data_IF_199503551031
#
_entry.id   IF_199503551031
#
_cell.length_a   1.000
_cell.length_b   1.000
_cell.length_c   1.000
_cell.angle_alpha   90.00
_cell.angle_beta   90.00
_cell.angle_gamma   90.00
#
_symmetry.space_group_name_H-M   'P 1'
#
loop_
_entity.id
_entity.type
_entity.pdbx_description
1 polymer ?
#
# COMPACT_ATOMS: atom_id res chain seq x y z
N UNK A 1 13.30 -44.13 16.45
CA UNK A 1 13.46 -42.70 15.51
C UNK A 1 15.21 -43.29 14.80
N UNK A 2 15.66 -44.09 14.41
CA UNK A 2 16.78 -43.78 13.95
C UNK A 2 17.85 -45.51 13.70
N UNK A 3 17.15 -46.28 14.21
CA UNK A 3 18.07 -47.36 14.02
C UNK A 3 17.43 -48.68 12.98
N UNK A 4 15.94 -47.99 12.10
CA UNK A 4 15.29 -49.11 11.36
C UNK A 4 15.86 -48.98 10.13
N UNK A 5 16.47 -47.12 9.74
CA UNK A 5 16.67 -46.49 8.90
C UNK A 5 17.98 -47.22 7.90
N UNK A 6 19.00 -47.43 8.75
CA UNK A 6 20.58 -47.75 8.29
C UNK A 6 20.27 -49.48 8.25
N UNK A 7 19.67 -50.16 8.53
CA UNK A 7 19.41 -51.62 8.32
C UNK A 7 19.23 -51.97 6.67
N UNK A 8 18.36 -51.16 6.38
CA UNK A 8 17.92 -51.30 4.56
C UNK A 8 19.19 -50.61 3.84
N UNK A 9 19.55 -49.76 4.09
CA UNK A 9 20.34 -49.39 3.25
C UNK A 9 22.18 -49.97 3.09
N UNK A 10 22.04 -51.15 3.78
CA UNK A 10 23.54 -52.20 4.01
C UNK A 10 23.26 -53.04 2.77
N UNK A 11 22.19 -53.08 2.29
CA UNK A 11 22.34 -54.33 1.53
C UNK A 11 21.99 -54.13 0.02
N UNK A 12 21.93 -52.32 -0.47
CA UNK A 12 22.04 -52.09 -1.64
C UNK A 12 23.38 -51.51 -1.72
N UNK A 13 24.38 -52.53 -2.20
CA UNK A 13 25.53 -52.45 -2.73
C UNK A 13 25.61 -51.78 -4.34
N UNK A 14 25.34 -50.41 -4.03
CA UNK A 14 25.95 -49.78 -5.17
C UNK A 14 26.80 -48.54 -5.26
N UNK A 15 27.59 -48.18 -6.07
CA UNK A 15 28.80 -47.19 -6.45
C UNK A 15 28.38 -46.38 -7.29
N UNK A 16 28.46 -45.20 -6.90
CA UNK A 16 28.00 -43.03 -7.29
C UNK A 16 28.18 -43.36 -8.39
N UNK A 17 28.31 -44.41 -9.47
CA UNK A 17 28.43 -44.39 -10.97
C UNK A 17 27.33 -45.13 -12.05
N UNK A 18 26.70 -45.82 -10.85
CA UNK A 18 25.60 -46.63 -12.19
C UNK A 18 24.07 -45.53 -11.88
N UNK A 19 23.65 -45.84 -13.39
CA UNK A 19 22.11 -45.13 -13.02
C UNK A 19 21.27 -46.48 -12.63
N UNK A 20 19.96 -45.23 -11.11
CA UNK A 20 19.46 -46.58 -10.99
C UNK A 20 18.75 -47.45 -12.18
N UNK A 21 18.68 -48.94 -11.39
CA UNK A 21 17.58 -49.59 -12.50
C UNK A 21 16.40 -48.93 -12.79
N UNK A 22 16.34 -48.82 -13.90
CA UNK A 22 14.81 -47.86 -14.10
C UNK A 22 13.40 -49.09 -14.40
N UNK A 23 13.10 -48.87 -13.30
CA UNK A 23 11.54 -49.97 -13.03
C UNK A 23 10.76 -49.57 -14.29
N UNK A 24 10.79 -50.70 -15.31
CA UNK A 24 9.87 -51.18 -16.35
C UNK A 24 8.47 -51.93 -16.30
N UNK A 25 7.68 -51.02 -16.59
CA UNK A 25 6.30 -51.45 -16.20
C UNK A 25 5.80 -51.68 -17.61
N UNK A 26 4.88 -52.90 -17.46
CA UNK A 26 4.09 -53.57 -18.88
C UNK A 26 2.59 -53.42 -18.57
N UNK A 27 2.50 -52.38 -18.91
CA UNK A 27 0.86 -52.35 -19.10
C UNK A 27 0.49 -52.97 -19.91
N UNK A 28 -0.69 -54.31 -19.81
CA UNK A 28 -1.42 -54.79 -21.14
C UNK A 28 -3.22 -54.70 -20.85
N UNK A 29 -4.39 -54.40 -21.49
CA UNK A 29 -5.04 -54.22 -21.33
C UNK A 29 -5.95 -55.29 -22.24
N UNK A 30 -7.04 -56.31 -21.74
CA UNK A 30 -8.08 -56.84 -22.34
C UNK A 30 -8.93 -56.60 -22.09
N UNK A 31 -10.18 -57.20 -23.21
CA UNK A 31 -11.65 -56.48 -22.63
C UNK A 31 -12.43 -57.69 -21.89
N UNK A 32 -12.45 -56.64 -20.92
CA UNK A 32 -13.29 -57.84 -18.98
C UNK A 32 -14.01 -56.43 -18.82
N UNK A 33 -14.79 -57.13 -17.84
CA UNK A 33 -15.64 -56.46 -16.65
C UNK A 33 -14.69 -56.07 -15.84
N UNK A 34 -14.82 -54.80 -15.24
CA UNK A 34 -13.50 -53.88 -14.40
C UNK A 34 -13.33 -54.89 -13.36
N UNK A 35 -12.42 -55.29 -12.94
CA UNK A 35 -11.78 -56.11 -12.29
C UNK A 35 -10.10 -55.49 -11.71
N UNK A 36 -10.27 -55.77 -10.42
CA UNK A 36 -8.72 -55.41 -9.39
C UNK A 36 -7.72 -55.61 -10.25
N UNK A 37 -6.21 -55.33 -10.43
CA UNK A 37 -5.16 -55.23 -11.10
C UNK A 37 -4.67 -56.58 -10.28
N UNK A 38 -4.04 -57.03 -11.29
CA UNK A 38 -3.28 -58.11 -10.56
C UNK A 38 -1.85 -58.29 -11.42
N UNK A 39 -0.85 -58.44 -10.82
CA UNK A 39 0.38 -58.72 -10.97
C UNK A 39 0.59 -60.22 -11.22
N UNK A 40 1.27 -60.65 -12.56
CA UNK A 40 0.95 -61.72 -13.29
C UNK A 40 2.57 -62.54 -13.20
N UNK A 41 3.50 -61.27 -12.94
CA UNK A 41 4.91 -62.02 -12.72
C UNK A 41 5.47 -60.56 -12.23
N UNK A 42 6.32 -60.90 -10.84
CA UNK A 42 7.55 -59.84 -10.29
C UNK A 42 8.28 -60.23 -10.10
N UNK A 43 9.68 -59.85 -10.98
CA UNK A 43 11.10 -60.41 -11.05
C UNK A 43 12.01 -59.08 -10.08
N UNK A 44 11.75 -58.19 -9.23
CA UNK A 44 12.09 -57.14 -8.93
C UNK A 44 11.98 -57.45 -6.66
N UNK A 45 12.62 -57.38 -5.95
CA UNK A 45 12.05 -57.06 -4.87
C UNK A 45 11.89 -55.60 -4.43
N UNK A 46 12.40 -54.59 -5.32
CA UNK A 46 12.02 -52.96 -5.02
C UNK A 46 10.36 -52.87 -5.69
N UNK A 47 10.00 -53.52 -6.92
CA UNK A 47 8.89 -54.18 -7.15
C UNK A 47 7.49 -54.17 -6.22
N UNK A 48 7.81 -55.60 -5.61
CA UNK A 48 7.90 -56.27 -4.91
C UNK A 48 7.17 -55.49 -3.19
N UNK A 49 8.24 -54.72 -2.86
CA UNK A 49 7.87 -54.01 -1.97
C UNK A 49 7.23 -52.80 -2.57
N UNK A 50 7.06 -52.16 -3.41
CA UNK A 50 6.36 -50.96 -3.72
C UNK A 50 4.68 -51.28 -4.12
N UNK A 51 4.50 -52.32 -4.55
CA UNK A 51 3.06 -53.29 -4.42
C UNK A 51 2.80 -53.56 -3.38
N UNK A 52 3.18 -54.06 -2.26
CA UNK A 52 2.90 -54.21 -0.81
C UNK A 52 2.91 -52.71 -0.46
N UNK A 53 3.62 -52.26 -0.39
CA UNK A 53 3.59 -50.47 0.09
C UNK A 53 1.85 -49.97 -0.35
N UNK A 54 1.62 -49.84 -2.19
CA UNK A 54 0.43 -49.41 -2.40
C UNK A 54 -0.70 -49.82 -1.95
N UNK A 55 -0.60 -51.42 -1.70
CA UNK A 55 -1.58 -52.03 -1.26
C UNK A 55 -2.20 -51.68 0.43
N UNK A 56 -1.16 -51.38 1.30
CA UNK A 56 -1.60 -50.73 2.08
C UNK A 56 -1.75 -49.47 2.42
N UNK A 57 -1.73 -48.84 1.23
CA UNK A 57 -2.08 -47.38 1.40
C UNK A 57 -4.33 -47.27 1.58
N UNK A 58 -4.75 -46.33 2.10
CA UNK A 58 -6.04 -45.83 1.68
C UNK A 58 -6.37 -46.33 0.88
N UNK A 59 -7.54 -46.29 0.34
CA UNK A 59 -8.65 -46.45 -0.69
C UNK A 59 -7.99 -44.73 -1.69
N UNK A 60 -8.09 -44.15 -3.00
CA UNK A 60 -7.89 -43.17 -3.12
C UNK A 60 -9.33 -42.15 -3.05
N UNK A 61 -9.37 -41.26 -2.63
CA UNK A 61 -10.27 -40.69 -2.52
C UNK A 61 -11.20 -40.36 -3.39
N UNK A 62 -12.54 -40.77 -3.08
CA UNK A 62 -13.66 -40.99 -4.22
C UNK A 62 -13.27 -39.08 -5.11
N UNK A 63 -14.45 -39.43 -6.18
CA UNK A 63 -14.51 -37.83 -7.18
C UNK A 63 -15.42 -36.98 -6.10
N UNK A 64 -16.32 -37.58 -5.16
CA UNK A 64 -17.29 -36.51 -4.19
C UNK A 64 -16.04 -35.84 -3.20
N UNK A 65 -14.84 -36.89 -2.53
CA UNK A 65 -14.71 -36.15 -1.50
C UNK A 65 -13.24 -35.44 -2.03
N UNK A 66 -12.69 -35.79 -3.69
CA UNK A 66 -11.67 -34.60 -3.77
C UNK A 66 -12.74 -33.76 -4.24
N UNK A 67 -13.57 -33.33 -4.93
CA UNK A 67 -14.37 -32.03 -5.10
C UNK A 67 -14.45 -31.14 -4.05
N UNK A 68 -14.83 -31.94 -2.53
CA UNK A 68 -15.25 -30.98 -1.17
C UNK A 68 -14.02 -30.71 -1.05
N UNK A 69 -12.23 -31.71 -1.06
CA UNK A 69 -11.86 -30.91 -1.00
C UNK A 69 -11.25 -29.91 -1.58
N UNK A 70 -11.57 -29.82 -2.77
CA UNK A 70 -11.68 -28.69 -3.76
C UNK A 70 -11.67 -27.25 -3.52
N UNK A 71 -13.54 -28.10 -2.78
CA UNK A 71 -13.98 -26.58 -2.28
C UNK A 71 -13.32 -25.76 -1.17
N UNK A 72 -13.18 -26.91 -0.23
CA UNK A 72 -12.72 -26.52 1.39
C UNK A 72 -11.33 -25.50 0.58
N UNK A 73 -10.16 -26.07 -0.17
CA UNK A 73 -9.12 -25.32 -0.85
C UNK A 73 -9.34 -23.82 -0.85
N UNK A 74 -10.51 -24.15 -2.03
CA UNK A 74 -10.72 -22.63 -2.77
C UNK A 74 -11.21 -21.49 -1.58
N UNK A 75 -12.46 -22.05 -0.63
CA UNK A 75 -12.80 -21.31 0.72
C UNK A 75 -11.76 -20.51 1.57
N UNK A 76 -10.49 -21.82 1.69
CA UNK A 76 -9.39 -21.68 2.46
C UNK A 76 -8.73 -20.26 1.54
N UNK A 77 -8.30 -20.37 0.29
CA UNK A 77 -7.57 -19.78 -0.02
C UNK A 77 -8.20 -18.22 -0.52
N UNK A 78 -9.49 -18.45 -0.18
CA UNK A 78 -10.46 -16.66 -0.47
C UNK A 78 -10.24 -16.12 1.02
N UNK A 79 -9.99 -17.09 1.82
CA UNK A 79 -9.99 -16.38 3.25
C UNK A 79 -8.31 -15.55 3.34
N UNK A 80 -7.73 -16.43 3.47
CA UNK A 80 -6.51 -16.31 3.08
C UNK A 80 -6.03 -14.57 2.44
N UNK A 81 -6.61 -14.80 1.05
CA UNK A 81 -6.87 -13.47 0.62
C UNK A 81 -7.13 -12.37 1.08
N UNK A 82 -8.42 -12.60 1.99
CA UNK A 82 -8.96 -11.40 2.00
C UNK A 82 -8.22 -10.97 3.85
N UNK A 83 -8.03 -12.16 4.90
CA UNK A 83 -6.83 -11.91 5.39
C UNK A 83 -5.83 -10.73 5.30
N UNK A 84 -5.02 -11.44 4.04
CA UNK A 84 -3.60 -10.96 3.27
C UNK A 84 -4.01 -9.12 2.99
N UNK A 85 -5.24 -9.12 2.63
CA UNK A 85 -5.57 -7.18 2.30
C UNK A 85 -6.06 -6.78 3.20
N UNK A 86 -6.64 -7.10 4.34
CA UNK A 86 -7.03 -6.58 5.97
C UNK A 86 -5.66 -6.12 6.17
N UNK A 87 -4.33 -7.42 6.55
CA UNK A 87 -3.25 -6.87 6.93
C UNK A 87 -2.47 -5.64 6.35
N UNK A 88 -2.79 -5.75 4.92
CA UNK A 88 -1.91 -4.84 4.09
C UNK A 88 -2.60 -3.38 4.49
N UNK A 89 -4.01 -3.32 4.24
CA UNK A 89 -4.60 -2.34 4.69
C UNK A 89 -4.23 -1.52 6.15
N UNK A 90 -4.28 -2.93 7.39
CA UNK A 90 -3.94 -2.51 8.56
C UNK A 90 -2.29 -1.57 8.63
N UNK A 91 -1.75 -2.34 7.89
CA UNK A 91 -0.13 -1.71 7.85
C UNK A 91 -0.54 -0.43 6.53
N UNK A 92 -0.66 -0.21 5.80
CA UNK A 92 -0.89 1.01 5.37
C UNK A 92 -1.20 2.11 6.31
N UNK A 93 -2.69 1.73 7.02
CA UNK A 93 -2.98 2.64 8.13
C UNK A 93 -1.96 2.59 9.58
N UNK A 94 -0.87 2.70 9.32
CA UNK A 94 -0.31 2.74 10.85
C UNK A 94 -0.19 1.25 11.79
N UNK A 95 -1.18 0.19 11.59
CA UNK A 95 -1.40 -1.17 12.59
C UNK A 95 -3.12 -0.67 12.77
N UNK A 96 -3.61 0.26 12.56
CA UNK A 96 -5.01 0.35 12.63
C UNK A 96 -5.53 0.16 11.62
N UNK A 97 -6.95 -0.10 11.42
CA UNK A 97 -8.11 0.13 10.20
C UNK A 97 -8.74 0.89 10.01
N UNK A 98 -8.53 2.08 8.86
CA UNK A 98 -9.58 3.27 8.95
C UNK A 98 -11.08 3.08 9.23
N UNK A 99 -11.56 3.76 9.95
CA UNK A 99 -12.80 4.01 9.72
C UNK A 99 -14.05 4.13 8.81
N UNK A 100 -15.23 3.68 8.36
CA UNK A 100 -15.88 4.37 7.24
C UNK A 100 -15.66 5.35 6.78
N UNK A 101 -15.92 6.29 7.73
CA UNK A 101 -15.53 8.16 7.50
C UNK A 101 -14.01 8.39 6.35
N UNK A 102 -13.31 7.72 7.68
CA UNK A 102 -12.33 7.85 6.63
C UNK A 102 -12.06 7.41 5.27
N UNK A 103 -12.74 6.44 4.90
CA UNK A 103 -12.45 5.02 3.51
C UNK A 103 -13.37 6.33 2.57
N UNK A 104 -14.51 6.81 3.08
CA UNK A 104 -15.34 7.70 2.03
C UNK A 104 -14.84 8.94 2.29
N UNK A 105 -14.14 9.53 3.10
CA UNK A 105 -13.94 11.52 2.85
C UNK A 105 -13.01 11.46 1.63
N UNK A 106 -13.43 12.71 0.88
CA UNK A 106 -12.73 12.79 -0.34
C UNK A 106 -11.86 13.83 0.00
N UNK A 107 -10.79 13.70 -0.14
CA UNK A 107 -9.42 14.72 0.38
C UNK A 107 -8.36 14.25 0.56
N UNK A 108 -7.25 15.13 0.96
CA UNK A 108 -5.36 14.30 1.12
C UNK A 108 -5.12 13.15 2.17
N UNK A 109 -5.91 12.13 2.50
CA UNK A 109 -6.28 11.45 3.83
C UNK A 109 -4.90 11.10 3.79
N UNK A 110 -4.71 10.37 1.95
CA UNK A 110 -2.72 9.50 1.72
C UNK A 110 -2.05 10.62 2.10
N UNK A 111 -1.93 11.82 1.65
CA UNK A 111 -0.96 12.75 1.82
C UNK A 111 -0.74 13.00 3.73
N UNK A 112 -1.43 13.04 4.48
CA UNK A 112 -1.29 12.71 5.72
C UNK A 112 -1.03 11.51 6.65
N UNK A 113 -1.87 10.84 5.87
CA UNK A 113 -1.43 9.24 6.32
C UNK A 113 0.09 8.94 6.48
N UNK A 114 0.71 9.34 4.97
CA UNK A 114 1.74 9.05 4.79
C UNK A 114 3.02 9.77 5.86
N UNK A 115 2.84 10.35 6.51
CA UNK A 115 3.43 11.19 7.20
C UNK A 115 3.37 10.86 9.09
N UNK A 116 1.80 10.89 9.49
CA UNK A 116 1.46 10.67 10.27
C UNK A 116 0.48 9.72 10.17
N UNK A 117 -0.04 8.30 10.26
CA UNK A 117 -1.12 7.70 10.22
C UNK A 117 -2.13 7.84 11.73
N UNK A 118 -0.96 7.74 12.82
CA UNK A 118 -2.24 8.39 14.27
C UNK A 118 -2.41 9.03 14.56
N UNK A 119 -2.46 10.45 14.23
CA UNK A 119 -2.82 11.62 13.82
C UNK A 119 -4.16 11.64 12.99
N UNK A 120 -3.89 11.04 11.64
CA UNK A 120 -5.31 10.66 10.82
C UNK A 120 -6.30 10.21 11.55
N UNK A 121 -6.36 9.21 12.50
CA UNK A 121 -6.83 8.28 13.82
C UNK A 121 -7.47 9.13 14.21
N UNK A 122 -6.73 9.99 14.88
CA UNK A 122 -6.73 10.95 15.77
C UNK A 122 -7.73 12.06 15.55
N UNK A 123 -7.43 12.72 14.16
CA UNK A 123 -8.49 13.73 13.44
C UNK A 123 -9.91 13.16 13.16
N UNK A 124 -10.13 11.81 13.11
CA UNK A 124 -11.34 11.45 12.67
C UNK A 124 -11.90 10.83 13.72
N UNK A 125 -11.48 10.51 14.90
CA UNK A 125 -12.39 9.74 16.41
C UNK A 125 -12.46 11.54 16.82
N UNK A 126 -12.27 12.65 16.69
CA UNK A 126 -12.42 13.98 17.53
C UNK A 126 -13.47 14.36 16.77
N UNK A 127 -14.57 14.86 17.78
CA UNK A 127 -15.81 15.58 17.62
C UNK A 127 -15.55 16.89 16.37
N UNK A 128 -17.11 16.78 15.75
CA UNK A 128 -16.50 18.02 14.45
C UNK A 128 -16.28 19.10 14.95
N UNK A 129 -16.74 19.91 16.31
CA UNK A 129 -16.10 21.39 16.63
C UNK A 129 -14.51 20.79 16.83
N UNK A 130 -13.64 19.77 17.28
CA UNK A 130 -11.89 19.57 17.33
C UNK A 130 -11.70 19.64 15.37
N UNK A 131 -12.50 18.98 14.64
CA UNK A 131 -11.92 18.89 13.48
C UNK A 131 -11.99 20.21 12.84
N UNK A 132 -12.78 21.12 13.27
CA UNK A 132 -12.80 22.44 12.46
C UNK A 132 -12.04 23.71 13.02
N UNK A 133 -11.42 23.35 14.56
CA UNK A 133 -10.81 23.69 14.92
C UNK A 133 -8.91 23.21 14.81
N UNK A 134 -8.63 22.00 14.61
CA UNK A 134 -7.83 21.71 13.60
C UNK A 134 -7.51 22.47 12.28
N UNK A 135 -8.06 21.98 11.75
CA UNK A 135 -8.51 22.48 10.10
C UNK A 135 -8.15 24.41 10.39
N UNK A 136 -8.99 24.94 11.29
CA UNK A 136 -8.14 26.58 11.70
C UNK A 136 -7.04 26.76 12.19
N UNK A 137 -6.68 25.48 12.81
CA UNK A 137 -5.12 25.91 13.30
C UNK A 137 -3.84 25.68 12.35
N UNK A 138 -4.23 24.56 11.67
CA UNK A 138 -3.69 24.28 10.37
C UNK A 138 -3.30 25.70 9.52
N UNK A 139 -4.26 26.40 9.34
CA UNK A 139 -4.53 27.72 7.84
C UNK A 139 -3.64 28.46 8.60
N UNK A 140 -4.02 28.68 10.26
CA UNK A 140 -3.19 29.62 10.71
C UNK A 140 -1.54 30.00 10.95
N UNK A 141 -1.24 28.90 11.66
CA UNK A 141 0.05 28.11 11.14
C UNK A 141 1.07 28.19 9.62
N UNK A 142 -0.14 27.68 8.52
CA UNK A 142 0.81 27.53 7.99
C UNK A 142 0.68 29.47 6.85
N UNK A 143 -0.17 29.94 7.29
CA UNK A 143 -0.36 31.55 7.21
C UNK A 143 0.88 32.01 7.86
N UNK A 144 1.07 31.85 9.43
CA UNK A 144 2.31 32.50 9.99
C UNK A 144 3.51 32.12 9.32
N UNK A 145 3.93 31.04 9.22
CA UNK A 145 5.47 30.41 8.78
C UNK A 145 5.74 31.17 7.73
N UNK A 146 4.33 31.23 6.50
CA UNK A 146 4.78 31.55 5.25
C UNK A 146 4.33 33.25 5.14
N UNK A 147 4.65 33.78 5.89
CA UNK A 147 4.35 35.35 6.39
C UNK A 147 3.08 35.78 5.73
N UNK A 148 2.10 34.93 5.40
CA UNK A 148 1.10 35.87 4.98
C UNK A 148 0.16 36.16 6.02
N UNK A 149 0.49 36.18 7.61
CA UNK A 149 -0.61 36.74 8.54
C UNK A 149 -0.51 37.97 8.58
N UNK A 150 0.18 39.19 7.92
CA UNK A 150 -0.39 40.44 8.16
C UNK A 150 -1.03 41.06 7.18
N UNK A 151 -1.55 39.79 5.86
CA UNK A 151 -2.13 40.67 4.74
C UNK A 151 -3.71 40.34 4.56
N UNK A 152 -3.94 41.68 5.10
CA UNK A 152 -5.62 42.04 5.00
C UNK A 152 -6.63 40.98 4.82
N UNK A 153 -7.15 40.23 3.60
CA UNK A 153 -7.54 39.66 2.91
C UNK A 153 -7.56 38.08 2.94
N UNK A 154 -5.93 38.09 3.16
CA UNK A 154 -5.87 36.52 4.08
C UNK A 154 -6.57 36.46 5.81
N UNK A 155 -6.11 37.69 6.46
CA UNK A 155 -6.66 38.21 7.93
C UNK A 155 -8.34 37.85 7.68
N UNK A 156 -8.85 38.15 6.89
CA UNK A 156 -10.51 38.14 6.72
C UNK A 156 -10.58 37.01 6.68
N UNK A 157 -10.17 36.09 5.90
CA UNK A 157 -10.78 34.64 5.56
C UNK A 157 -10.04 33.55 6.74
N UNK A 158 -9.43 34.29 7.75
CA UNK A 158 -8.78 33.51 8.84
C UNK A 158 -9.90 33.84 9.76
N UNK A 159 -10.14 34.54 9.89
CA UNK A 159 -11.35 35.65 10.60
C UNK A 159 -12.85 34.71 10.43
N UNK A 160 -13.05 35.09 9.31
CA UNK A 160 -14.21 34.22 8.52
C UNK A 160 -14.34 32.51 9.25
N UNK A 161 -13.25 31.87 8.72
CA UNK A 161 -12.71 30.56 9.83
C UNK A 161 -13.32 30.34 11.03
N UNK A 162 -12.73 31.19 12.13
CA UNK A 162 -12.64 31.06 13.05
C UNK A 162 -14.39 31.24 14.07
N UNK A 163 -14.87 32.32 13.26
CA UNK A 163 -16.45 32.63 13.33
C UNK A 163 -17.55 31.62 12.94
N UNK A 164 -16.63 30.58 12.22
CA UNK A 164 -17.67 29.87 11.46
C UNK A 164 -18.35 30.27 10.23
N UNK A 165 -17.74 31.54 9.96
CA UNK A 165 -18.47 32.26 8.82
C UNK A 165 -18.51 31.54 7.41
N UNK A 166 -19.30 31.75 6.25
CA UNK A 166 -18.62 30.96 4.89
C UNK A 166 -17.70 32.56 4.52
N UNK A 167 -16.69 32.25 3.54
CA UNK A 167 -15.41 32.57 3.40
C UNK A 167 -16.05 33.76 2.63
N UNK A 168 -15.45 35.18 2.72
CA UNK A 168 -15.62 36.47 1.81
C UNK A 168 -15.62 35.79 -0.04
N UNK A 169 -16.15 36.60 -0.53
CA UNK A 169 -16.60 36.14 -2.00
C UNK A 169 -15.40 36.07 -2.99
N UNK A 170 -13.99 36.81 -2.32
CA UNK A 170 -12.91 36.48 -3.03
C UNK A 170 -12.59 35.13 -3.47
N UNK A 171 -13.04 34.44 -2.21
CA UNK A 171 -12.68 32.50 -2.24
C UNK A 171 -13.59 31.79 -3.23
N UNK A 172 -14.49 32.44 -3.24
CA UNK A 172 -15.50 31.29 -4.16
C UNK A 172 -14.69 31.04 -5.53
N UNK A 173 -13.83 31.85 -6.17
CA UNK A 173 -13.33 31.69 -7.35
C UNK A 173 -11.91 31.49 -6.84
N UNK A 174 -11.59 30.44 -7.33
CA UNK A 174 -10.10 29.65 -6.74
C UNK A 174 -9.23 30.39 -7.70
N UNK A 175 -9.45 30.29 -9.15
CA UNK A 175 -7.98 31.29 -10.02
C UNK A 175 -8.27 32.49 -9.43
N UNK A 176 -8.80 33.02 -9.01
CA UNK A 176 -8.99 34.85 -8.61
C UNK A 176 -7.98 34.99 -7.47
N UNK A 177 -8.18 34.15 -6.23
CA UNK A 177 -7.41 34.02 -5.12
C UNK A 177 -5.99 33.81 -5.23
N UNK A 178 -5.58 32.65 -6.57
CA UNK A 178 -4.17 32.57 -7.27
C UNK A 178 -3.46 33.41 -7.57
N UNK A 179 -4.37 34.01 -8.48
CA UNK A 179 -4.24 35.16 -9.11
C UNK A 179 -4.00 36.55 -8.50
N UNK A 180 -4.63 36.64 -7.25
CA UNK A 180 -4.79 37.88 -6.15
C UNK A 180 -3.20 37.53 -5.64
N UNK A 181 -2.96 36.26 -4.76
CA UNK A 181 -1.86 35.87 -4.47
C UNK A 181 -0.37 36.13 -5.06
N UNK A 182 -0.53 36.02 -6.24
CA UNK A 182 0.85 36.33 -7.56
C UNK A 182 1.09 37.92 -7.77
N UNK A 183 -0.41 38.63 -7.62
CA UNK A 183 -0.32 39.86 -7.97
C UNK A 183 -0.03 41.09 -6.79
N UNK A 184 0.25 40.09 -5.31
CA UNK A 184 0.29 41.63 -4.35
C UNK A 184 1.68 41.40 -3.67
N UNK A 185 2.34 42.56 -3.91
CA UNK A 185 3.65 42.63 -3.73
C UNK A 185 4.11 42.35 -2.32
N UNK A 186 2.83 42.63 -0.99
CA UNK A 186 3.29 42.35 0.12
C UNK A 186 3.35 40.79 0.49
N UNK A 187 3.07 39.71 -0.47
CA UNK A 187 3.37 38.17 -0.42
C UNK A 187 5.04 37.82 -0.36
N UNK A 188 5.40 37.32 0.43
CA UNK A 188 6.39 36.69 0.41
C UNK A 188 7.25 36.10 -0.37
N UNK A 189 8.27 36.07 -1.31
CA UNK A 189 8.99 35.11 -1.79
C UNK A 189 9.69 33.68 -1.24
N UNK A 190 9.21 33.30 -0.84
CA UNK A 190 9.27 32.30 0.37
C UNK A 190 9.27 30.59 0.05
N UNK A 191 10.78 30.08 -0.68
CA UNK A 191 10.59 28.81 -1.11
C UNK A 191 11.05 27.51 0.21
N UNK A 192 10.48 26.12 0.54
CA UNK A 192 11.05 25.54 1.42
C UNK A 192 11.32 23.93 0.53
N UNK A 193 11.95 23.44 1.11
CA UNK A 193 12.33 21.94 0.64
C UNK A 193 10.69 21.08 0.99
N UNK A 194 10.31 20.34 0.06
CA UNK A 194 9.59 19.58 -0.16
C UNK A 194 9.61 18.71 1.35
N UNK A 195 8.59 18.29 2.20
CA UNK A 195 8.52 17.20 3.33
C UNK A 195 8.54 15.93 2.94
N UNK A 196 9.48 15.13 4.22
CA UNK A 196 10.08 13.75 3.49
C UNK A 196 9.47 13.58 4.30
N UNK A 197 8.30 12.24 4.45
CA UNK A 197 7.43 11.70 4.89
C UNK A 197 8.57 10.53 6.03
N UNK A 198 8.29 9.94 7.23
CA UNK A 198 9.25 9.25 7.57
C UNK A 198 9.32 7.76 6.50
N UNK A 199 10.05 7.01 7.43
CA UNK A 199 10.41 5.50 6.48
C UNK A 199 9.53 4.72 7.35
N UNK A 200 8.51 4.59 6.66
CA UNK A 200 7.67 3.14 7.22
C UNK A 200 8.56 1.41 7.10
N UNK A 201 8.55 0.61 7.94
CA UNK A 201 8.61 -0.62 7.65
C UNK A 201 8.32 -1.08 6.82
N UNK A 202 9.16 -1.84 5.69
CA UNK A 202 8.21 -2.56 4.33
C UNK A 202 6.94 -3.70 5.41
N UNK A 203 6.24 -3.60 4.25
CA UNK A 203 4.79 -4.63 4.71
C UNK A 203 5.38 -6.21 4.90
N UNK A 204 4.85 -6.80 5.70
CA UNK A 204 5.50 -8.58 6.46
C UNK A 204 4.13 -9.25 5.77
N UNK A 205 3.89 -9.63 4.96
CA UNK A 205 2.55 -10.74 4.91
C UNK A 205 3.06 -11.60 5.91
N UNK A 206 1.41 -11.81 6.33
CA UNK A 206 1.32 -13.16 7.71
C UNK A 206 1.49 -14.03 6.55
N UNK A 207 3.07 -14.88 7.07
CA UNK A 207 3.10 -16.54 5.98
C UNK A 207 2.28 -17.15 6.64
N UNK A 208 1.61 -17.65 5.36
CA UNK A 208 0.59 -18.97 5.52
C UNK A 208 1.61 -20.14 6.10
N UNK A 209 0.65 -20.62 7.04
CA UNK A 209 1.66 -22.30 6.91
C UNK A 209 1.84 -23.30 6.31
N UNK A 210 2.68 -23.49 5.77
CA UNK A 210 3.39 -24.61 4.91
C UNK A 210 3.91 -23.40 3.42
N UNK A 211 4.77 -22.69 3.41
CA UNK A 211 6.08 -23.79 3.14
C UNK A 211 6.00 -23.48 1.55
N UNK A 212 5.65 -23.02 0.43
CA UNK A 212 5.69 -22.76 -1.15
C UNK A 212 6.24 -21.26 -1.38
N UNK A 213 7.55 -20.96 -0.61
CA UNK A 213 8.42 -19.79 -1.24
C UNK A 213 8.43 -20.34 -2.74
N UNK A 214 7.79 -19.84 -3.72
CA UNK A 214 8.12 -19.44 -5.08
C UNK A 214 9.39 -17.91 -4.84
N UNK A 215 10.59 -18.36 -4.73
CA UNK A 215 11.23 -17.42 -4.82
C UNK A 215 11.10 -16.76 -6.20
N UNK A 216 9.72 -15.91 -6.43
CA UNK A 216 10.15 -15.12 -7.50
C UNK A 216 11.62 -13.76 -7.16
N UNK A 217 11.81 -14.45 -7.54
CA UNK A 217 13.77 -13.72 -8.04
C UNK A 217 12.63 -12.85 -9.10
N UNK A 218 11.67 -11.06 -9.18
CA UNK A 218 11.91 -10.44 -10.19
C UNK A 218 12.87 -9.96 -9.96
N UNK A 219 13.91 -10.88 -10.52
CA UNK A 219 15.05 -10.26 -11.92
C UNK A 219 13.69 -9.37 -12.62
N UNK A 220 13.98 -7.86 -12.38
CA UNK A 220 13.13 -6.98 -13.19
C UNK A 220 14.24 -6.85 -14.71
N UNK A 221 13.81 -7.76 -15.80
CA UNK A 221 14.21 -8.17 -16.94
C UNK A 221 13.78 -7.04 -17.87
N UNK A 222 14.52 -5.67 -17.93
CA UNK A 222 14.68 -4.79 -18.38
C UNK A 222 14.92 -4.83 -19.78
N UNK A 223 13.80 -5.29 -20.76
CA UNK A 223 13.73 -5.89 -21.83
C UNK A 223 14.34 -4.58 -22.90
N UNK A 224 15.25 -3.54 -22.93
CA UNK A 224 15.70 -2.95 -24.07
C UNK A 224 15.63 -3.50 -25.37
N UNK A 225 14.65 -3.23 -26.39
CA UNK A 225 14.42 -3.34 -27.41
C UNK A 225 15.25 -2.03 -28.13
N UNK A 226 15.79 -1.98 -29.17
CA UNK A 226 17.31 -1.68 -29.88
C UNK A 226 16.22 -0.27 -30.32
N UNK A 227 15.06 0.22 -30.21
CA UNK A 227 14.95 1.61 -30.60
C UNK A 227 14.05 2.08 -29.59
N UNK A 228 14.85 3.10 -28.84
CA UNK A 228 14.11 3.46 -27.77
C UNK A 228 12.77 4.90 -28.24
N UNK A 229 11.33 4.46 -28.36
CA UNK A 229 10.03 4.84 -27.95
C UNK A 229 9.79 4.81 -26.94
N UNK A 230 10.26 5.65 -25.82
CA UNK A 230 9.02 5.89 -24.45
C UNK A 230 7.46 6.18 -25.21
N UNK A 231 6.59 5.43 -25.03
CA UNK A 231 5.03 5.63 -24.93
C UNK A 231 4.86 6.38 -23.87
N UNK A 232 4.04 7.39 -23.78
CA UNK A 232 3.43 8.21 -22.71
C UNK A 232 2.27 8.02 -22.74
N UNK A 233 1.65 7.42 -21.49
CA UNK A 233 0.45 7.44 -21.50
C UNK A 233 -0.26 8.95 -20.80
N UNK A 234 -1.25 9.06 -21.35
CA UNK A 234 -2.36 10.55 -20.86
C UNK A 234 -3.08 10.60 -20.27
N UNK A 235 -3.05 10.18 -18.88
CA UNK A 235 -4.41 10.11 -18.47
C UNK A 235 -4.77 11.67 -17.58
N UNK A 236 -5.29 12.33 -18.64
CA UNK A 236 -6.68 13.49 -17.97
C UNK A 236 -7.68 12.94 -17.22
N UNK A 237 -8.28 13.40 -15.92
CA UNK A 237 -8.41 14.40 -15.82
C UNK A 237 -9.42 14.77 -13.97
N UNK A 238 -9.21 15.65 -13.23
CA UNK A 238 -9.67 16.08 -11.82
C UNK A 238 -8.59 16.26 -11.12
N UNK A 239 -7.68 17.67 -10.73
CA UNK A 239 -7.44 18.58 -9.69
C UNK A 239 -6.77 17.70 -8.48
N UNK A 240 -5.91 16.90 -9.06
CA UNK A 240 -4.12 17.23 -8.55
C UNK A 240 -2.95 18.18 -9.10
N UNK A 241 -2.78 19.42 -8.87
CA UNK A 241 -2.33 19.89 -9.11
C UNK A 241 -0.26 19.37 -8.91
N UNK A 242 -1.01 18.81 -10.51
CA UNK A 242 0.85 18.07 -10.62
C UNK A 242 1.65 18.69 -11.04
N UNK A 243 2.93 19.28 -10.04
CA UNK A 243 4.33 20.00 -10.13
C UNK A 243 5.00 18.79 -11.56
N UNK A 244 4.82 19.72 -12.36
CA UNK A 244 5.25 19.10 -13.49
C UNK A 244 6.84 19.32 -13.93
N UNK A 245 7.64 18.30 -13.09
CA UNK A 245 9.18 18.75 -13.09
C UNK A 245 9.57 18.07 -14.39
N UNK A 246 10.18 19.39 -14.87
CA UNK A 246 10.97 19.05 -16.34
C UNK A 246 12.25 18.15 -16.32
N UNK A 247 12.36 16.74 -16.05
CA UNK A 247 13.45 16.35 -15.91
C UNK A 247 14.34 16.53 -17.08
N UNK A 248 15.04 17.93 -17.48
CA UNK A 248 15.95 17.42 -18.37
C UNK A 248 17.62 16.34 -18.20
N UNK A 249 17.83 15.83 -18.89
CA UNK A 249 18.92 14.52 -18.50
C UNK A 249 19.85 15.45 -18.77
N UNK A 250 20.10 15.51 -17.59
CA UNK A 250 22.19 15.76 -17.41
C UNK A 250 21.98 14.96 -15.85
N UNK A 251 23.46 13.94 -15.85
CA UNK A 251 23.49 13.31 -14.87
C UNK A 251 23.85 13.88 -13.69
N UNK A 252 23.06 14.41 -12.66
CA UNK A 252 23.51 15.20 -11.74
C UNK A 252 22.25 14.87 -11.05
N UNK A 253 22.61 15.14 -9.05
CA UNK A 253 21.44 15.26 -8.09
C UNK A 253 20.10 15.35 -8.48
N UNK A 254 19.47 14.87 -8.43
CA UNK A 254 17.63 15.31 -8.60
C UNK A 254 17.45 16.55 -8.13
N UNK A 255 17.41 17.73 -8.78
CA UNK A 255 16.49 19.14 -8.18
C UNK A 255 15.63 18.94 -6.90
N UNK A 256 16.31 19.34 -6.04
CA UNK A 256 15.61 19.77 -4.81
C UNK A 256 14.46 20.54 -5.18
N UNK A 257 13.34 19.42 -5.04
CA UNK A 257 11.97 20.23 -5.64
C UNK A 257 11.52 21.07 -4.24
N UNK A 258 12.20 22.66 -4.48
CA UNK A 258 10.99 23.30 -3.59
C UNK A 258 10.31 24.19 -4.17
N UNK A 259 9.12 24.21 -2.71
CA UNK A 259 7.64 24.78 -3.19
C UNK A 259 7.78 25.87 -2.36
N UNK A 260 6.37 26.83 -2.78
CA UNK A 260 6.18 27.71 -2.69
C UNK A 260 5.19 27.47 -1.34
N UNK A 261 5.96 28.62 -0.03
CA UNK A 261 5.41 28.50 0.95
C UNK A 261 4.34 29.58 1.27
N UNK A 262 4.01 30.46 0.43
CA UNK A 262 2.09 31.19 0.23
C UNK A 262 1.48 30.60 -0.52
N UNK A 263 1.89 29.30 -1.13
CA UNK A 263 0.91 28.94 -2.20
C UNK A 263 0.75 27.52 -1.51
N UNK A 264 1.23 26.87 -0.75
CA UNK A 264 0.67 26.13 0.43
C UNK A 264 0.14 26.71 1.45
N UNK A 265 0.27 27.64 2.23
CA UNK A 265 -0.49 28.19 2.97
C UNK A 265 -1.97 28.55 2.93
N UNK A 266 -2.01 29.15 1.26
CA UNK A 266 -3.31 29.49 0.53
C UNK A 266 -3.98 28.13 0.77
N UNK A 267 -3.69 27.59 -0.30
CA UNK A 267 -3.83 26.04 -0.25
C UNK A 267 -4.38 25.76 0.99
N UNK A 268 -3.82 26.05 2.36
CA UNK A 268 -4.31 24.98 3.71
C UNK A 268 -5.32 26.17 4.64
N UNK A 269 -5.70 27.55 3.68
CA UNK A 269 -7.16 28.10 4.29
C UNK A 269 -8.18 27.65 3.51
N UNK A 270 -8.12 27.57 1.80
CA UNK A 270 -9.29 27.29 1.47
C UNK A 270 -9.35 25.53 1.88
N UNK A 271 -8.32 25.06 2.00
CA UNK A 271 -8.55 23.82 2.13
C UNK A 271 -9.93 23.64 3.82
N UNK A 272 -9.21 24.26 4.90
CA UNK A 272 -10.15 24.95 5.93
C UNK A 272 -11.64 25.12 6.02
N UNK A 273 -12.02 25.49 4.66
CA UNK A 273 -12.87 25.99 4.70
C UNK A 273 -14.50 25.30 3.89
N UNK A 274 -13.18 23.74 3.49
CA UNK A 274 -14.20 22.75 3.15
C UNK A 274 -15.76 22.55 3.54
N UNK A 275 -16.81 22.03 3.00
CA UNK A 275 -18.12 21.61 4.18
C UNK A 275 -17.86 20.50 4.71
N UNK A 276 -17.20 19.46 4.66
CA UNK A 276 -16.60 18.14 5.38
C UNK A 276 -15.86 18.67 6.65
N UNK A 277 -16.31 18.95 7.62
CA UNK A 277 -15.09 18.58 8.80
C UNK A 277 -13.67 17.84 8.78
N UNK A 278 -14.36 16.41 8.71
CA UNK A 278 -13.03 15.68 8.43
C UNK A 278 -11.93 16.28 7.20
N UNK A 279 -12.68 16.21 6.46
CA UNK A 279 -11.87 16.88 4.87
C UNK A 279 -11.35 17.94 5.29
N UNK A 280 -12.00 19.05 5.45
CA UNK A 280 -11.37 20.40 6.03
C UNK A 280 -10.13 19.98 6.82
N UNK A 281 -10.28 19.15 8.14
CA UNK A 281 -9.17 19.36 8.73
C UNK A 281 -7.90 18.15 8.20
N UNK A 282 -8.27 17.69 6.94
CA UNK A 282 -7.05 16.43 6.42
C UNK A 282 -6.30 17.68 5.06
N UNK A 283 -7.24 18.20 4.36
CA UNK A 283 -6.83 19.04 3.57
C UNK A 283 -5.56 20.54 4.06
N UNK A 284 -6.34 20.87 5.06
CA UNK A 284 -5.45 22.12 5.77
C UNK A 284 -4.44 21.61 6.24
N UNK A 285 -3.94 20.30 7.08
CA UNK A 285 -3.44 19.98 7.47
C UNK A 285 -1.96 19.25 6.93
N UNK A 286 -2.28 18.96 5.49
CA UNK A 286 -1.63 18.43 4.45
C UNK A 286 -0.79 19.64 3.79
N UNK A 287 -1.66 20.49 3.86
CA UNK A 287 -0.94 21.75 2.56
C UNK A 287 -0.35 22.72 3.92
N UNK A 288 -0.72 22.33 5.50
CA UNK A 288 -0.10 23.37 6.52
C UNK A 288 1.78 22.48 6.40
N UNK A 289 1.69 21.05 6.21
CA UNK A 289 2.73 20.52 6.11
C UNK A 289 3.91 20.60 5.16
N UNK A 290 3.33 21.07 3.70
CA UNK A 290 3.46 21.58 2.85
C UNK A 290 4.20 22.84 2.80
N UNK A 291 3.87 24.11 3.71
CA UNK A 291 4.30 25.16 3.76
C UNK A 291 5.13 25.33 4.62
N UNK A 292 5.02 24.33 5.91
CA UNK A 292 6.14 23.70 6.88
C UNK A 292 7.76 23.15 5.97
N UNK A 293 7.73 22.83 5.17
CA UNK A 293 8.71 21.52 4.25
C UNK A 293 9.23 20.99 5.54
N UNK A 294 10.34 20.88 5.70
CA UNK A 294 11.16 19.80 6.71
C UNK A 294 10.75 20.08 8.10
N UNK A 295 10.57 21.30 8.78
CA UNK A 295 9.91 21.47 9.56
C UNK A 295 8.49 21.04 9.94
N UNK A 296 7.88 20.01 9.31
CA UNK A 296 6.47 19.50 9.51
C UNK A 296 6.18 19.47 10.88
N UNK A 297 7.27 18.41 11.50
CA UNK A 297 7.12 17.71 12.91
C UNK A 297 6.89 18.40 13.99
N UNK A 298 6.65 20.07 13.69
CA UNK A 298 6.02 20.58 14.65
C UNK A 298 5.17 21.07 14.77
N UNK A 299 4.71 21.17 13.61
CA UNK A 299 2.98 21.19 13.19
C UNK A 299 2.53 19.71 14.02
N UNK A 300 3.03 18.80 13.57
CA UNK A 300 2.27 17.40 13.61
C UNK A 300 1.90 17.70 15.13
N UNK A 301 2.96 18.12 16.13
CA UNK A 301 2.70 18.12 17.68
C UNK A 301 1.91 18.69 18.27
N UNK A 302 1.45 19.61 17.36
CA UNK A 302 0.75 21.30 18.02
C UNK A 302 -0.83 20.55 17.48
N UNK A 303 -0.91 19.64 16.26
CA UNK A 303 -2.36 19.53 15.84
C UNK A 303 -2.63 18.03 16.37
N UNK A 304 -2.09 17.43 16.93
CA UNK A 304 -1.38 16.24 17.78
C UNK A 304 -2.25 16.75 19.24
N UNK A 305 -1.84 17.41 19.81
CA UNK A 305 -2.34 17.85 20.89
C UNK A 305 -3.95 18.89 21.37
N UNK A 306 -3.66 19.27 19.97
CA UNK A 306 -4.80 20.10 19.45
C UNK A 306 -6.68 18.80 19.83
N UNK A 307 -5.99 17.52 19.30
CA UNK A 307 -6.52 16.31 19.16
C UNK A 307 -7.21 15.48 20.36
N UNK A 308 -6.29 15.71 21.16
CA UNK A 308 -6.51 14.99 22.86
C UNK A 308 -7.08 15.77 23.58
#
# INVERSE_FOLDING_TARGET
MREGWTRATRLDTRTDDEPPPAERYLLQFWPAPPSPDRVLRCGSRCAAHRHDYARRLPPPPTPEERAEAERLARLAEEEAERQQELAYERWEWGGRLPSEALRRVEGNVLGVRDFDPDLVHAIDAAPVVVQRAVALLAARRACEVSGLGGIGWIEEGLAALAAGRELPMLYADEERVWDRLDADPRVPQRTVRRPTAPRRPPFRPLMLPDGQHAEEDCEEALVLGPAGRTLSFRTSERDVHTVVARIGGAAGPFPVLEMSQPHSALSALMGAAEADPLRAALDAVYSAICAYGEDYPVLLEEVARACA
#
